data_IF_607804254932
#
_entry.id   IF_607804254932
#
_cell.length_a   1.000
_cell.length_b   1.000
_cell.length_c   1.000
_cell.angle_alpha   90.00
_cell.angle_beta   90.00
_cell.angle_gamma   90.00
#
_symmetry.space_group_name_H-M   'P 1'
#
loop_
_entity.id
_entity.type
_entity.pdbx_description
1 polymer ?
#
# COMPACT_ATOMS: atom_id res chain seq x y z
N UNK A 1 43.05 -6.03 30.90
CA UNK A 1 43.47 -6.53 29.98
C UNK A 1 42.12 -7.77 29.97
N UNK A 2 41.65 -8.06 30.18
CA UNK A 2 40.66 -8.91 30.25
C UNK A 2 39.17 -8.13 29.06
N UNK A 3 38.88 -7.06 29.40
CA UNK A 3 37.44 -6.17 28.80
C UNK A 3 38.21 -5.87 27.68
N UNK A 4 39.37 -6.27 27.04
CA UNK A 4 39.81 -5.75 25.39
C UNK A 4 39.41 -7.10 24.57
N UNK A 5 39.30 -8.30 25.18
CA UNK A 5 39.17 -9.31 24.75
C UNK A 5 37.76 -10.07 24.50
N UNK A 6 36.92 -9.63 25.48
CA UNK A 6 35.39 -9.28 24.80
C UNK A 6 34.65 -8.50 24.11
N UNK A 7 35.06 -7.39 23.90
CA UNK A 7 34.60 -6.52 23.19
C UNK A 7 35.14 -7.21 21.25
N UNK A 8 36.61 -7.44 21.26
CA UNK A 8 36.83 -8.12 20.17
C UNK A 8 36.83 -9.42 19.77
N UNK A 9 35.98 -9.92 20.80
CA UNK A 9 35.19 -11.43 20.18
C UNK A 9 33.66 -11.42 19.98
N UNK A 10 32.82 -10.21 20.40
CA UNK A 10 31.73 -9.69 19.79
C UNK A 10 31.44 -9.12 18.47
N UNK A 11 32.45 -8.26 18.09
CA UNK A 11 32.64 -7.35 17.16
C UNK A 11 32.77 -8.79 15.76
N UNK A 12 33.58 -9.40 16.36
CA UNK A 12 33.76 -10.72 15.10
C UNK A 12 32.85 -11.31 15.08
N UNK A 13 31.90 -11.72 15.77
CA UNK A 13 30.54 -12.80 16.12
C UNK A 13 29.69 -11.95 15.66
N UNK A 14 29.31 -10.53 15.32
CA UNK A 14 28.44 -9.90 14.68
C UNK A 14 28.86 -9.61 13.36
N UNK A 15 30.24 -9.32 13.20
CA UNK A 15 30.73 -9.38 11.17
C UNK A 15 30.61 -11.09 11.23
N UNK A 16 30.92 -12.02 11.57
CA UNK A 16 29.63 -13.09 10.99
C UNK A 16 28.75 -13.06 10.57
N UNK A 17 27.72 -12.93 11.38
CA UNK A 17 26.41 -12.56 11.43
C UNK A 17 26.04 -11.62 10.04
N UNK A 18 26.47 -10.59 9.92
CA UNK A 18 26.31 -9.92 9.05
C UNK A 18 26.56 -10.17 7.79
N UNK A 19 27.27 -11.59 7.47
CA UNK A 19 27.85 -11.81 6.50
C UNK A 19 27.15 -13.04 5.87
N UNK A 20 26.65 -14.37 7.14
CA UNK A 20 25.51 -14.88 7.01
C UNK A 20 24.35 -14.39 6.58
N UNK A 21 23.60 -13.10 6.89
CA UNK A 21 22.83 -12.10 6.41
C UNK A 21 22.81 -11.73 5.31
N UNK A 22 24.16 -11.45 4.69
CA UNK A 22 24.46 -10.84 3.43
C UNK A 22 23.93 -12.14 2.80
N UNK A 23 24.50 -12.93 2.58
CA UNK A 23 24.51 -13.97 2.52
C UNK A 23 23.12 -14.68 1.83
N UNK A 24 22.53 -15.05 2.65
CA UNK A 24 21.05 -15.00 2.62
C UNK A 24 20.08 -13.77 2.14
N UNK A 25 20.57 -13.03 2.11
CA UNK A 25 19.96 -11.90 1.23
C UNK A 25 19.85 -12.08 -0.34
N UNK A 26 21.14 -12.19 -0.45
CA UNK A 26 21.48 -12.51 -1.70
C UNK A 26 20.97 -13.89 -2.52
N UNK A 27 20.92 -14.89 -1.48
CA UNK A 27 20.35 -15.96 -2.20
C UNK A 27 18.98 -15.71 -2.57
N UNK A 28 17.89 -14.62 -1.73
CA UNK A 28 16.89 -14.66 -1.45
C UNK A 28 16.38 -13.83 -2.71
N UNK A 29 17.18 -12.81 -2.85
CA UNK A 29 16.74 -11.95 -4.46
C UNK A 29 17.04 -13.23 -5.92
N UNK A 30 18.03 -13.53 -5.47
CA UNK A 30 17.99 -14.24 -6.72
C UNK A 30 17.12 -15.29 -7.20
N UNK A 31 16.53 -16.33 -5.98
CA UNK A 31 15.35 -16.62 -6.25
C UNK A 31 14.40 -15.89 -6.31
N UNK A 32 14.07 -14.76 -6.45
CA UNK A 32 12.82 -14.00 -6.78
C UNK A 32 13.36 -13.60 -7.80
N UNK A 33 14.23 -12.97 -8.61
CA UNK A 33 14.46 -12.85 -9.62
C UNK A 33 14.40 -13.87 -10.57
N UNK A 34 14.69 -15.01 -10.27
CA UNK A 34 14.41 -16.39 -11.01
C UNK A 34 12.90 -16.89 -11.25
N UNK A 35 12.09 -16.31 -10.16
CA UNK A 35 10.67 -16.59 -10.34
C UNK A 35 10.02 -15.51 -11.12
N UNK A 36 10.45 -13.92 -10.92
CA UNK A 36 9.94 -13.02 -11.91
C UNK A 36 10.35 -13.37 -13.66
N UNK A 37 11.29 -14.01 -13.34
CA UNK A 37 11.88 -14.31 -15.29
C UNK A 37 10.94 -15.38 -15.31
N UNK A 38 10.67 -16.90 -14.90
CA UNK A 38 9.75 -18.27 -14.98
C UNK A 38 8.37 -17.61 -14.94
N UNK A 39 8.00 -16.32 -14.29
CA UNK A 39 6.83 -15.77 -14.78
C UNK A 39 6.45 -15.10 -16.05
N UNK A 40 7.21 -14.23 -16.32
CA UNK A 40 7.98 -13.83 -17.48
C UNK A 40 7.25 -14.55 -19.35
N UNK A 41 8.37 -15.65 -18.73
CA UNK A 41 8.55 -16.46 -20.08
C UNK A 41 7.61 -17.44 -20.05
N UNK A 42 6.52 -17.65 -18.70
CA UNK A 42 5.70 -18.96 -18.97
C UNK A 42 4.22 -17.82 -19.79
N UNK A 43 4.51 -16.35 -19.33
CA UNK A 43 3.58 -15.94 -19.42
C UNK A 43 3.31 -15.67 -21.29
N UNK A 44 4.66 -15.76 -21.48
CA UNK A 44 5.13 -15.25 -23.55
C UNK A 44 4.30 -16.83 -23.65
N UNK A 45 5.14 -17.69 -23.44
CA UNK A 45 4.90 -19.32 -23.60
C UNK A 45 2.93 -19.34 -23.91
N UNK A 46 2.50 -19.18 -22.92
CA UNK A 46 1.52 -18.97 -22.74
C UNK A 46 0.82 -18.24 -23.89
N UNK A 47 0.83 -16.87 -24.23
CA UNK A 47 0.23 -15.68 -25.33
C UNK A 47 0.56 -16.61 -26.75
N UNK A 48 1.92 -17.46 -27.02
CA UNK A 48 2.00 -17.62 -27.89
C UNK A 48 1.59 -19.12 -28.50
N UNK A 49 1.30 -19.84 -27.51
CA UNK A 49 0.27 -21.00 -27.85
C UNK A 49 -1.49 -20.52 -27.73
N UNK A 50 -1.85 -19.39 -27.33
CA UNK A 50 -2.45 -18.73 -27.64
C UNK A 50 -3.30 -18.08 -29.09
N UNK A 51 -1.48 -17.64 -29.07
CA UNK A 51 -1.76 -17.35 -30.66
C UNK A 51 -1.86 -18.17 -31.35
N UNK A 52 -1.25 -19.44 -31.56
CA UNK A 52 -1.49 -20.53 -32.38
C UNK A 52 -2.61 -20.92 -32.59
N UNK A 53 -3.80 -21.10 -31.62
CA UNK A 53 -4.90 -21.83 -31.53
C UNK A 53 -5.84 -20.58 -32.22
N UNK A 54 -5.57 -18.95 -31.93
CA UNK A 54 -6.12 -18.30 -32.62
C UNK A 54 -5.94 -18.60 -34.64
N UNK A 55 -4.80 -18.41 -35.01
CA UNK A 55 -4.50 -18.78 -36.28
C UNK A 55 -5.30 -20.25 -36.86
N UNK A 56 -4.86 -21.53 -35.98
CA UNK A 56 -5.80 -22.50 -36.34
C UNK A 56 -6.93 -21.97 -36.23
N UNK A 57 -7.89 -21.38 -35.30
CA UNK A 57 -8.86 -21.16 -35.96
C UNK A 57 -9.32 -20.23 -36.63
N UNK A 58 -9.03 -19.75 -37.26
CA UNK A 58 -8.96 -18.97 -38.79
C UNK A 58 -8.86 -19.17 -40.07
N UNK A 59 -7.76 -20.23 -39.95
CA UNK A 59 -7.95 -21.05 -41.10
C UNK A 59 -8.40 -22.22 -41.11
N UNK A 60 -8.84 -22.84 -40.49
CA UNK A 60 -9.18 -24.04 -40.25
C UNK A 60 -11.44 -24.32 -40.45
N UNK A 61 -11.97 -23.44 -41.81
CA UNK A 61 -12.78 -23.93 -42.17
C UNK A 61 -13.37 -25.67 -42.24
N UNK A 62 -12.79 -26.28 -41.36
CA UNK A 62 -13.35 -27.57 -41.59
C UNK A 62 -12.77 -28.90 -40.64
N UNK A 63 -11.93 -28.67 -39.76
CA UNK A 63 -11.24 -29.51 -38.99
C UNK A 63 -12.29 -29.67 -37.48
N UNK A 64 -12.78 -30.39 -37.69
CA UNK A 64 -13.57 -30.95 -36.10
C UNK A 64 -12.55 -31.92 -35.32
N UNK A 65 -11.73 -32.78 -36.05
CA UNK A 65 -10.82 -33.67 -35.91
C UNK A 65 -9.95 -33.52 -34.91
N UNK A 66 -9.41 -32.35 -35.30
CA UNK A 66 -8.39 -31.91 -34.05
C UNK A 66 -8.79 -31.33 -32.60
N UNK A 67 -9.86 -30.85 -32.65
CA UNK A 67 -11.07 -30.46 -31.30
C UNK A 67 -10.89 -31.41 -30.48
N UNK A 68 -11.55 -32.21 -31.34
CA UNK A 68 -12.08 -33.65 -30.62
C UNK A 68 -11.58 -34.67 -29.31
N UNK A 69 -9.99 -33.95 -29.93
CA UNK A 69 -8.94 -34.93 -28.64
C UNK A 69 -8.99 -33.74 -27.39
N UNK A 70 -9.57 -33.22 -27.71
CA UNK A 70 -9.66 -32.66 -25.87
C UNK A 70 -11.02 -32.74 -25.09
N UNK A 71 -11.08 -32.54 -23.96
CA UNK A 71 -12.39 -32.50 -23.26
C UNK A 71 -13.21 -31.44 -23.47
N UNK A 72 -14.53 -31.66 -23.54
CA UNK A 72 -15.39 -30.99 -23.85
C UNK A 72 -15.60 -29.34 -22.95
N UNK A 73 -14.56 -29.50 -21.48
CA UNK A 73 -14.46 -28.36 -20.84
C UNK A 73 -13.01 -28.00 -20.87
N UNK A 74 -12.10 -28.71 -21.51
CA UNK A 74 -10.77 -28.01 -21.94
C UNK A 74 -10.80 -26.93 -23.22
N UNK A 75 -12.09 -27.44 -23.72
CA UNK A 75 -12.28 -26.91 -25.44
C UNK A 75 -13.34 -25.31 -24.87
N UNK A 76 -14.02 -25.57 -23.73
CA UNK A 76 -15.04 -24.27 -23.52
C UNK A 76 -13.80 -23.33 -22.49
N UNK A 77 -12.77 -23.48 -21.72
CA UNK A 77 -11.91 -22.63 -21.02
C UNK A 77 -11.22 -22.35 -22.30
N UNK A 78 -10.57 -23.19 -23.23
CA UNK A 78 -9.67 -22.53 -24.41
C UNK A 78 -10.96 -21.46 -25.59
N UNK A 79 -11.83 -21.41 -25.67
CA UNK A 79 -12.88 -20.59 -26.16
C UNK A 79 -12.89 -19.14 -25.01
N UNK A 80 -13.35 -19.69 -23.57
CA UNK A 80 -13.33 -18.40 -23.10
C UNK A 80 -11.90 -17.68 -22.84
N UNK A 81 -11.16 -18.37 -22.70
CA UNK A 81 -9.22 -17.75 -23.09
C UNK A 81 -9.38 -17.32 -24.08
N UNK A 82 -9.43 -17.44 -25.53
CA UNK A 82 -9.61 -17.26 -26.77
C UNK A 82 -10.25 -15.81 -26.73
N UNK A 83 -11.18 -15.46 -26.66
CA UNK A 83 -12.17 -14.67 -26.71
C UNK A 83 -11.78 -13.47 -25.45
N UNK A 84 -10.81 -13.15 -24.81
CA UNK A 84 -10.49 -12.36 -24.16
C UNK A 84 -9.13 -11.95 -24.49
N UNK A 85 -9.14 -10.58 -24.69
CA UNK A 85 -7.68 -10.00 -25.78
C UNK A 85 -6.57 -9.91 -24.34
N UNK A 86 -6.49 -10.60 -23.28
CA UNK A 86 -5.30 -10.44 -22.53
C UNK A 86 -5.66 -11.73 -21.54
N UNK A 87 -4.73 -13.07 -21.58
CA UNK A 87 -4.90 -13.98 -20.60
C UNK A 87 -3.81 -14.55 -19.81
N UNK A 88 -3.80 -14.01 -18.84
CA UNK A 88 -3.23 -14.52 -17.45
C UNK A 88 -3.41 -15.83 -17.10
N UNK A 89 -3.20 -16.80 -17.20
CA UNK A 89 -3.88 -18.06 -16.66
C UNK A 89 -3.05 -17.98 -14.58
N UNK A 90 -4.18 -18.05 -13.89
CA UNK A 90 -3.63 -17.43 -12.80
C UNK A 90 -2.94 -18.51 -12.26
N UNK A 91 -1.95 -17.98 -12.18
CA UNK A 91 0.11 -19.00 -11.64
C UNK A 91 -0.74 -19.88 -10.16
N UNK A 92 -1.63 -20.10 -9.57
CA UNK A 92 -2.11 -20.74 -8.58
C UNK A 92 -1.80 -22.49 -9.18
N UNK A 93 -2.32 -22.20 -10.06
CA UNK A 93 -2.39 -23.73 -11.14
C UNK A 93 -0.93 -24.61 -10.80
N UNK A 94 0.23 -23.71 -10.94
CA UNK A 94 1.50 -24.11 -10.90
C UNK A 94 1.88 -24.70 -9.05
N UNK A 95 1.46 -23.86 -8.50
CA UNK A 95 1.66 -24.07 -7.02
C UNK A 95 0.71 -25.38 -6.77
N UNK A 96 -0.79 -25.24 -7.23
CA UNK A 96 -1.72 -26.36 -6.69
C UNK A 96 -2.18 -26.79 -8.14
N UNK A 97 -1.55 -27.84 -8.73
CA UNK A 97 -2.21 -28.30 -10.03
C UNK A 97 -3.20 -29.60 -10.33
N UNK A 98 -3.52 -29.84 -8.36
CA UNK A 98 -4.96 -30.24 -8.39
C UNK A 98 -5.98 -30.12 -8.65
N UNK A 99 -6.13 -28.34 -8.61
CA UNK A 99 -7.56 -27.30 -8.72
C UNK A 99 -7.61 -27.47 -10.61
N UNK A 100 -6.82 -28.28 -10.91
CA UNK A 100 -7.01 -28.43 -12.72
C UNK A 100 -7.73 -29.45 -13.09
N UNK A 101 -7.77 -30.35 -11.74
CA UNK A 101 -7.99 -32.04 -11.66
C UNK A 101 -10.05 -31.55 -11.75
N UNK A 102 -10.59 -30.48 -10.98
CA UNK A 102 -11.62 -30.01 -10.61
C UNK A 102 -11.95 -29.03 -11.30
N UNK A 103 -13.37 -29.31 -12.50
CA UNK A 103 -14.07 -28.32 -12.72
C UNK A 103 -14.53 -27.13 -12.21
N UNK A 104 -14.23 -26.25 -12.00
CA UNK A 104 -14.69 -25.08 -11.29
C UNK A 104 -14.05 -24.94 -10.16
N UNK A 105 -13.07 -25.32 -9.65
CA UNK A 105 -12.30 -25.26 -8.32
C UNK A 105 -11.40 -23.96 -8.41
N UNK A 106 -11.96 -23.18 -9.19
CA UNK A 106 -11.38 -21.45 -9.07
C UNK A 106 -12.70 -20.72 -8.49
N UNK A 107 -14.22 -20.85 -8.69
CA UNK A 107 -15.54 -20.68 -9.17
C UNK A 107 -15.68 -20.80 -7.70
N UNK A 108 -16.30 -19.76 -7.53
CA UNK A 108 -17.40 -19.35 -6.02
C UNK A 108 -18.00 -20.55 -5.79
N UNK A 109 -17.94 -21.35 -4.74
CA UNK A 109 -18.97 -22.58 -4.31
C UNK A 109 -20.58 -22.36 -4.14
N UNK A 110 -20.91 -20.87 -3.72
CA UNK A 110 -22.17 -20.31 -3.65
C UNK A 110 -22.06 -18.72 -4.34
N UNK A 111 -22.38 -18.38 -5.08
CA UNK A 111 -22.64 -16.96 -5.34
C UNK A 111 -23.93 -16.22 -4.95
N UNK A 112 -23.99 -15.14 -3.80
CA UNK A 112 -24.84 -14.55 -3.53
C UNK A 112 -25.04 -13.40 -4.34
N UNK A 113 -26.00 -12.79 -5.17
CA UNK A 113 -26.40 -11.50 -6.21
C UNK A 113 -25.88 -12.02 -7.30
N UNK A 114 -26.04 -11.04 -8.16
CA UNK A 114 -25.84 -11.16 -9.31
C UNK A 114 -24.23 -10.88 -10.04
N UNK A 115 -23.73 -11.84 -10.58
CA UNK A 115 -22.22 -11.68 -10.98
C UNK A 115 -21.67 -10.44 -11.45
N UNK A 116 -20.58 -9.80 -10.83
CA UNK A 116 -20.34 -8.15 -11.17
C UNK A 116 -19.00 -8.52 -11.68
N UNK A 117 -18.76 -7.89 -12.63
CA UNK A 117 -17.56 -7.37 -13.40
C UNK A 117 -16.64 -6.24 -13.32
N UNK A 118 -15.41 -5.93 -13.45
CA UNK A 118 -14.79 -4.03 -13.78
C UNK A 118 -15.50 -3.62 -12.41
N UNK A 119 -15.43 -4.07 -11.47
CA UNK A 119 -15.56 -3.47 -10.09
C UNK A 119 -13.93 -3.02 -9.55
N UNK A 120 -13.90 -1.74 -8.88
CA UNK A 120 -12.81 -1.42 -8.57
C UNK A 120 -12.10 -2.06 -7.36
N UNK A 121 -13.22 -2.53 -6.61
CA UNK A 121 -12.45 -3.11 -5.41
C UNK A 121 -13.53 -4.72 -4.93
N UNK A 122 -12.39 -5.73 -4.86
CA UNK A 122 -12.21 -6.51 -4.61
C UNK A 122 -11.90 -7.04 -3.06
N UNK A 123 -12.88 -7.26 -1.86
CA UNK A 123 -12.66 -7.26 -0.65
C UNK A 123 -12.56 -9.26 -0.50
N UNK A 124 -11.68 -9.59 -0.05
CA UNK A 124 -11.28 -10.94 0.59
C UNK A 124 -11.09 -11.20 2.32
N UNK A 125 -11.85 -12.02 2.58
CA UNK A 125 -12.43 -12.11 3.92
C UNK A 125 -12.00 -14.03 3.98
N UNK A 126 -10.99 -14.05 4.58
CA UNK A 126 -11.07 -15.81 5.10
C UNK A 126 -11.50 -15.56 6.87
N UNK A 127 -12.04 -17.02 6.60
CA UNK A 127 -13.05 -17.46 8.01
C UNK A 127 -12.67 -18.71 8.01
N UNK A 128 -12.56 -19.22 9.27
CA UNK A 128 -12.42 -20.89 9.98
C UNK A 128 -13.53 -20.67 10.87
N UNK A 129 -13.95 -22.17 11.46
CA UNK A 129 -14.54 -22.16 12.51
C UNK A 129 -14.00 -21.68 13.94
N UNK A 130 -14.65 -21.28 14.53
CA UNK A 130 -14.03 -20.68 15.89
C UNK A 130 -14.81 -21.32 17.00
N UNK A 131 -14.07 -22.21 17.88
CA UNK A 131 -14.70 -22.91 19.27
C UNK A 131 -16.20 -21.72 19.75
N UNK A 132 -15.44 -20.51 19.91
CA UNK A 132 -16.32 -19.60 21.13
C UNK A 132 -17.02 -19.09 20.25
N UNK A 133 -16.90 -18.06 19.02
CA UNK A 133 -17.77 -17.31 18.48
C UNK A 133 -17.15 -16.87 16.90
N UNK A 134 -18.30 -17.08 16.19
CA UNK A 134 -18.14 -16.06 15.05
C UNK A 134 -18.44 -15.11 14.94
N UNK A 135 -17.51 -14.19 14.54
CA UNK A 135 -17.35 -12.69 13.69
C UNK A 135 -17.98 -12.16 12.62
N UNK A 136 -18.10 -13.48 11.66
CA UNK A 136 -17.89 -13.11 10.31
C UNK A 136 -19.44 -12.36 9.70
N UNK A 137 -20.49 -12.88 10.28
CA UNK A 137 -21.51 -11.57 10.04
C UNK A 137 -21.70 -10.82 10.46
N UNK A 138 -20.85 -10.08 11.91
CA UNK A 138 -21.14 -8.76 12.16
C UNK A 138 -20.05 -8.24 11.53
N UNK A 139 -18.69 -8.69 10.80
CA UNK A 139 -17.98 -7.93 10.29
C UNK A 139 -18.58 -7.61 8.49
N UNK A 140 -19.48 -8.65 8.44
CA UNK A 140 -20.15 -8.46 6.72
C UNK A 140 -20.91 -7.10 7.10
N UNK A 141 -21.49 -6.97 8.02
CA UNK A 141 -23.02 -6.17 8.25
C UNK A 141 -22.44 -5.07 8.77
N UNK A 142 -21.52 -4.76 9.28
CA UNK A 142 -20.26 -3.47 9.61
C UNK A 142 -19.60 -3.43 8.25
N UNK A 143 -19.21 -4.15 7.23
CA UNK A 143 -18.79 -3.34 5.49
C UNK A 143 -20.00 -2.96 5.08
N UNK A 144 -20.96 -3.84 5.06
CA UNK A 144 -22.46 -3.66 4.37
C UNK A 144 -23.10 -2.30 4.38
N UNK A 145 -23.04 -1.55 5.86
CA UNK A 145 -24.09 -1.40 6.41
C UNK A 145 -23.46 -0.11 6.11
N UNK A 146 -22.13 0.26 6.00
CA UNK A 146 -21.05 1.49 5.69
C UNK A 146 -20.87 1.61 4.35
N UNK A 147 -21.22 1.15 3.80
CA UNK A 147 -21.23 1.44 1.79
C UNK A 147 -22.76 2.10 1.12
N UNK A 148 -22.46 3.27 0.67
CA UNK A 148 -23.57 3.19 -0.21
C UNK A 148 -24.20 2.61 -1.13
N UNK A 149 -25.48 3.08 -1.89
CA UNK A 149 -26.05 2.24 -2.83
C UNK A 149 -24.82 2.10 -3.93
N UNK A 150 -24.02 3.22 -4.57
CA UNK A 150 -23.38 3.17 -5.79
C UNK A 150 -22.27 2.31 -5.28
N UNK A 151 -21.44 2.13 -3.96
CA UNK A 151 -20.28 1.66 -3.94
C UNK A 151 -20.45 0.23 -3.41
N UNK A 152 -22.18 -0.48 -3.05
CA UNK A 152 -22.26 -1.83 -3.16
C UNK A 152 -22.21 -2.19 -4.98
N UNK A 153 -22.64 -1.25 -5.92
CA UNK A 153 -21.96 -1.81 -7.44
C UNK A 153 -20.98 -1.78 -7.64
N UNK A 154 -19.61 -0.71 -7.13
CA UNK A 154 -18.54 -1.01 -7.39
C UNK A 154 -17.67 -1.92 -6.65
N UNK A 155 -17.85 -2.76 -6.13
CA UNK A 155 -17.52 -3.38 -5.32
C UNK A 155 -18.06 -5.25 -4.80
N UNK A 156 -17.05 -6.10 -4.55
CA UNK A 156 -17.29 -7.38 -4.34
C UNK A 156 -16.51 -8.05 -3.53
N UNK A 157 -17.29 -8.96 -2.53
CA UNK A 157 -16.90 -9.32 -1.35
C UNK A 157 -16.72 -10.65 -1.52
N UNK A 158 -15.74 -11.28 -1.02
CA UNK A 158 -15.38 -12.91 -1.46
C UNK A 158 -15.22 -13.44 0.18
N UNK A 159 -15.71 -14.13 0.53
CA UNK A 159 -15.55 -14.85 2.00
C UNK A 159 -15.61 -16.35 1.52
N UNK A 160 -13.84 -16.43 1.90
CA UNK A 160 -13.17 -17.60 2.22
C UNK A 160 -13.01 -18.89 3.01
N UNK A 161 -14.31 -19.63 3.25
CA UNK A 161 -14.49 -20.56 4.16
C UNK A 161 -13.46 -21.45 4.29
N UNK A 162 -12.07 -21.67 5.03
CA UNK A 162 -10.40 -22.50 4.56
C UNK A 162 -10.98 -23.81 5.99
N UNK A 163 -12.28 -24.32 5.85
CA UNK A 163 -12.75 -25.54 6.44
C UNK A 163 -13.21 -26.56 5.73
N UNK A 164 -12.69 -27.84 6.35
CA UNK A 164 -13.49 -29.19 5.43
C UNK A 164 -14.93 -30.04 6.31
N UNK A 165 -15.39 -28.88 7.41
CA UNK A 165 -16.48 -29.02 8.10
C UNK A 165 -17.19 -29.05 6.93
N UNK A 166 -18.18 -30.24 5.83
CA UNK A 166 -19.37 -29.63 5.24
C UNK A 166 -20.84 -29.33 6.07
N UNK A 167 -20.76 -29.66 7.09
CA UNK A 167 -21.80 -28.89 8.07
C UNK A 167 -21.34 -27.84 8.61
N UNK A 168 -20.52 -27.07 8.90
CA UNK A 168 -19.98 -25.77 9.05
C UNK A 168 -19.76 -24.78 7.62
N UNK A 169 -19.74 -25.54 6.75
CA UNK A 169 -19.65 -24.75 5.61
C UNK A 169 -21.15 -24.21 5.05
N UNK A 170 -22.05 -25.28 5.24
CA UNK A 170 -23.51 -25.49 5.15
C UNK A 170 -24.11 -24.38 6.08
N UNK A 171 -24.01 -24.38 7.04
CA UNK A 171 -24.51 -23.67 8.17
C UNK A 171 -24.32 -21.70 7.88
N UNK A 172 -22.76 -21.75 7.59
CA UNK A 172 -22.21 -20.32 6.92
C UNK A 172 -23.32 -20.11 5.99
N UNK A 173 -23.02 -20.69 4.95
CA UNK A 173 -23.95 -19.97 3.34
C UNK A 173 -25.26 -19.93 4.34
N UNK A 174 -26.10 -20.92 4.70
CA UNK A 174 -27.60 -20.63 4.96
C UNK A 174 -27.36 -19.12 6.08
N UNK A 175 -26.16 -18.59 6.95
CA UNK A 175 -26.47 -17.71 7.66
C UNK A 175 -26.24 -16.28 6.45
N UNK A 176 -25.49 -16.45 5.42
CA UNK A 176 -25.25 -15.97 4.74
C UNK A 176 -26.28 -15.50 3.73
N UNK A 177 -27.29 -16.22 3.06
CA UNK A 177 -28.14 -16.21 2.20
C UNK A 177 -29.57 -15.73 3.38
N UNK A 178 -29.63 -15.94 4.57
CA UNK A 178 -30.01 -15.64 5.45
C UNK A 178 -30.20 -13.91 5.84
N UNK A 179 -29.21 -13.61 5.73
CA UNK A 179 -29.12 -11.80 5.64
C UNK A 179 -29.11 -11.22 4.43
N UNK A 180 -28.89 -11.36 3.30
CA UNK A 180 -29.41 -11.67 1.76
C UNK A 180 -30.56 -10.99 1.77
N UNK A 181 -31.79 -11.63 1.89
CA UNK A 181 -33.23 -11.51 1.98
C UNK A 181 -33.83 -10.44 2.96
N UNK A 182 -32.56 -9.73 3.91
CA UNK A 182 -32.76 -8.46 4.34
C UNK A 182 -32.27 -7.39 3.59
N UNK A 183 -31.52 -7.24 2.85
CA UNK A 183 -30.41 -6.60 1.98
C UNK A 183 -31.53 -6.28 0.67
N UNK A 184 -31.68 -5.74 0.20
CA UNK A 184 -32.82 -5.21 -1.25
C UNK A 184 -31.64 -5.52 -2.36
N UNK A 185 -31.65 -6.08 -3.64
CA UNK A 185 -30.67 -6.31 -4.25
C UNK A 185 -30.91 -5.06 -5.28
N UNK A 186 -29.83 -4.32 -5.93
CA UNK A 186 -30.06 -3.18 -6.74
C UNK A 186 -29.40 -3.37 -7.92
N UNK A 187 -30.09 -3.32 -8.70
CA UNK A 187 -29.96 -3.24 -10.10
C UNK A 187 -28.84 -2.90 -11.23
N UNK A 188 -27.82 -3.46 -11.72
CA UNK A 188 -26.58 -3.84 -12.79
C UNK A 188 -26.67 -2.33 -13.80
N UNK A 189 -26.12 -1.48 -13.57
CA UNK A 189 -25.20 -0.90 -14.87
C UNK A 189 -23.57 -1.51 -15.35
N UNK A 190 -23.58 -2.01 -16.60
CA UNK A 190 -22.46 -1.71 -17.46
C UNK A 190 -21.55 -0.46 -17.26
N UNK A 191 -20.09 -0.64 -16.92
CA UNK A 191 -19.13 -0.11 -17.02
C UNK A 191 -18.56 0.29 -16.34
N UNK A 192 -16.93 -0.48 -16.03
CA UNK A 192 -15.58 0.67 -16.22
C UNK A 192 -14.62 -0.37 -16.21
N UNK A 193 -13.64 0.40 -17.40
CA UNK A 193 -12.13 0.07 -17.14
C UNK A 193 -11.42 0.57 -16.13
N UNK A 194 -11.97 -0.24 -15.08
CA UNK A 194 -11.22 0.47 -13.98
C UNK A 194 -9.92 -0.98 -13.30
N UNK A 195 -8.41 -0.43 -13.21
CA UNK A 195 -7.68 -1.37 -12.41
C UNK A 195 -8.55 -1.92 -11.07
N UNK A 196 -8.77 -2.76 -11.29
CA UNK A 196 -9.66 -3.82 -10.02
C UNK A 196 -7.93 -3.87 -8.70
N UNK A 197 -8.16 -3.38 -7.77
CA UNK A 197 -8.12 -3.76 -6.49
C UNK A 197 -8.24 -4.63 -5.87
N UNK A 198 -7.09 -5.32 -4.78
CA UNK A 198 -8.11 -6.39 -4.14
C UNK A 198 -7.36 -6.00 -2.51
N UNK A 199 -8.50 -6.26 -1.50
CA UNK A 199 -8.19 -5.92 -0.51
C UNK A 199 -8.19 -6.64 0.14
N UNK A 200 -7.21 -7.09 1.08
CA UNK A 200 -7.01 -8.09 1.93
C UNK A 200 -8.13 -7.59 3.71
N UNK A 201 -8.68 -8.26 3.62
CA UNK A 201 -9.47 -8.15 5.33
C UNK A 201 -9.14 -9.55 6.12
N UNK A 202 -9.88 -9.60 7.78
CA UNK A 202 -10.18 -10.76 8.65
C UNK A 202 -11.30 -10.67 8.64
N UNK A 203 -12.19 -11.76 9.57
CA UNK A 203 -13.73 -11.97 9.48
C UNK A 203 -13.98 -11.07 11.05
N UNK A 204 -13.17 -10.89 12.10
CA UNK A 204 -13.28 -10.15 12.97
C UNK A 204 -13.08 -8.75 12.94
N UNK A 205 -13.40 -7.81 12.03
CA UNK A 205 -13.26 -6.19 11.83
C UNK A 205 -14.63 -5.56 12.35
N UNK A 206 -14.42 -4.21 12.50
CA UNK A 206 -15.45 -3.21 11.97
C UNK A 206 -14.50 -1.93 10.97
N UNK A 207 -15.51 -1.34 10.55
CA UNK A 207 -14.68 -0.28 9.45
C UNK A 207 -15.79 1.10 10.31
N UNK A 208 -14.60 2.00 10.02
CA UNK A 208 -15.19 3.27 9.71
C UNK A 208 -16.07 3.72 8.96
N UNK A 209 -17.13 4.59 8.94
CA UNK A 209 -18.33 5.33 8.05
C UNK A 209 -17.12 6.07 6.82
N UNK A 210 -17.92 5.72 5.45
CA UNK A 210 -17.29 6.40 4.26
C UNK A 210 -15.92 5.61 3.81
N UNK A 211 -15.47 4.55 4.36
CA UNK A 211 -14.23 3.62 4.41
C UNK A 211 -14.22 3.19 2.97
N UNK A 212 -14.85 2.91 2.05
CA UNK A 212 -14.55 2.04 0.69
C UNK A 212 -14.53 3.75 -0.08
N UNK A 213 -15.26 4.92 -0.22
CA UNK A 213 -14.47 5.65 -1.02
C UNK A 213 -13.55 6.76 -0.48
N UNK A 214 -13.05 6.35 0.72
CA UNK A 214 -11.34 6.64 1.18
C UNK A 214 -10.72 6.27 0.55
N UNK A 215 -10.84 4.56 0.61
CA UNK A 215 -9.69 3.92 0.19
C UNK A 215 -9.62 3.79 -1.35
N UNK A 216 -11.30 3.84 -2.34
CA UNK A 216 -11.03 4.12 -3.17
C UNK A 216 -10.09 5.34 -3.87
N UNK A 217 -10.99 6.73 -3.11
CA UNK A 217 -9.87 8.06 -3.67
C UNK A 217 -8.65 7.81 -3.00
N UNK A 218 -7.87 7.59 -2.62
CA UNK A 218 -6.29 7.41 -1.69
C UNK A 218 -5.54 6.33 -2.72
N UNK A 219 -6.28 5.05 -3.33
CA UNK A 219 -5.45 4.16 -4.57
C UNK A 219 -5.46 5.15 -5.77
N UNK A 220 -6.65 6.24 -6.16
CA UNK A 220 -6.47 6.87 -7.31
C UNK A 220 -5.42 8.14 -7.28
N UNK A 221 -5.66 8.31 -6.50
CA UNK A 221 -4.35 9.26 -5.79
C UNK A 221 -3.37 8.93 -6.06
N UNK A 222 -2.69 7.59 -5.59
CA UNK A 222 -1.98 7.07 -6.21
C UNK A 222 -1.18 6.10 -7.48
N UNK A 223 -2.56 6.88 -8.23
CA UNK A 223 -2.27 5.66 -9.84
C UNK A 223 -1.34 6.11 -10.60
N UNK A 224 -0.26 7.17 -10.44
CA UNK A 224 1.21 7.25 -10.77
C UNK A 224 2.24 6.67 -10.18
N UNK A 225 2.23 6.50 -9.17
CA UNK A 225 3.24 5.93 -8.08
C UNK A 225 3.42 4.58 -8.26
N UNK A 226 4.58 4.02 -8.22
CA UNK A 226 4.92 3.21 -7.68
C UNK A 226 4.62 2.17 -6.51
N UNK A 227 3.53 1.48 -6.18
CA UNK A 227 2.96 0.95 -4.78
C UNK A 227 2.55 -0.27 -5.23
N UNK A 228 3.11 -1.30 -4.13
CA UNK A 228 2.93 -2.91 -3.76
C UNK A 228 2.09 -3.29 -2.90
N UNK A 229 1.81 -2.19 -1.85
CA UNK A 229 1.12 -2.40 -0.74
C UNK A 229 0.61 -1.26 -0.23
N UNK A 230 -0.70 -0.59 -0.12
CA UNK A 230 -1.70 0.18 0.54
C UNK A 230 -1.96 -0.61 1.92
N UNK A 231 -1.96 0.26 3.33
CA UNK A 231 -2.71 -0.53 4.17
C UNK A 231 -3.45 1.16 4.47
N UNK A 232 -4.23 0.13 5.04
CA UNK A 232 -5.42 0.89 6.00
C UNK A 232 -5.71 0.57 7.31
N UNK A 233 -5.25 -0.56 8.06
CA UNK A 233 -4.71 -0.90 9.74
C UNK A 233 -3.67 -1.06 9.96
N UNK A 234 -3.00 -0.80 11.02
CA UNK A 234 -1.41 -1.25 11.38
C UNK A 234 -1.70 -2.94 11.77
N UNK A 235 -3.08 -2.87 12.61
CA UNK A 235 -2.61 -4.48 12.78
C UNK A 235 -2.87 -5.48 11.66
N UNK A 236 -2.24 -7.26 11.89
CA UNK A 236 -1.71 -8.18 10.47
C UNK A 236 -1.75 -7.43 9.86
N UNK A 237 -3.16 -8.60 9.27
CA UNK A 237 -3.31 -9.13 7.46
C UNK A 237 -4.96 -8.05 6.94
N UNK A 238 -4.88 -6.89 8.13
CA UNK A 238 -6.43 -6.29 8.05
C UNK A 238 -5.72 -4.88 7.07
N UNK A 239 -6.56 -5.01 6.10
CA UNK A 239 -6.77 -3.49 5.57
C UNK A 239 -5.67 -3.45 4.28
N UNK A 240 -5.58 -4.66 4.19
CA UNK A 240 -4.09 -4.57 3.16
C UNK A 240 -4.45 -4.63 1.74
N UNK A 241 -3.97 -3.67 0.76
CA UNK A 241 -4.98 -3.18 -0.73
C UNK A 241 -3.52 -3.87 -1.71
N UNK A 242 -3.61 -4.39 -2.63
CA UNK A 242 -2.74 -4.93 -3.59
C UNK A 242 -3.55 -4.80 -4.60
N UNK A 243 -2.33 -4.12 -5.89
CA UNK A 243 -2.67 -4.31 -7.45
C UNK A 243 -3.41 -5.51 -8.30
N UNK A 244 -3.58 -5.53 -8.66
CA UNK A 244 -3.83 -7.19 -9.10
C UNK A 244 -2.34 -7.70 -10.59
N UNK A 245 -1.97 -6.73 -10.51
CA UNK A 245 -0.75 -7.45 -11.66
C UNK A 245 0.37 -7.85 -10.59
N UNK A 246 0.35 -7.42 -9.38
CA UNK A 246 1.52 -7.33 -8.24
C UNK A 246 0.99 -8.88 -8.00
N UNK A 247 0.28 -9.46 -7.87
CA UNK A 247 -0.65 -10.23 -6.89
C UNK A 247 0.27 -11.66 -7.13
N UNK A 248 0.39 -12.05 -8.51
CA UNK A 248 1.59 -12.73 -9.07
C UNK A 248 2.33 -13.03 -8.27
N UNK A 249 3.27 -12.08 -8.19
CA UNK A 249 4.41 -12.23 -7.40
C UNK A 249 4.52 -12.33 -5.85
N UNK A 250 3.24 -11.85 -5.30
CA UNK A 250 2.81 -11.70 -3.60
C UNK A 250 3.06 -13.45 -3.37
N UNK A 251 1.83 -13.61 -4.43
CA UNK A 251 1.60 -14.86 -3.99
C UNK A 251 2.40 -16.33 -4.19
N UNK A 252 3.31 -16.45 -5.13
CA UNK A 252 4.40 -17.22 -5.33
C UNK A 252 5.38 -16.76 -4.43
N UNK A 253 5.88 -15.60 -3.85
CA UNK A 253 6.27 -15.37 -3.03
C UNK A 253 6.20 -15.96 -1.69
N UNK A 254 4.98 -15.90 -1.11
CA UNK A 254 4.04 -16.55 -0.03
C UNK A 254 4.20 -18.31 -0.52
N UNK A 255 3.81 -19.09 -1.56
CA UNK A 255 4.17 -19.90 -1.68
C UNK A 255 5.26 -20.27 -1.02
N UNK A 256 6.64 -19.67 -1.56
CA UNK A 256 7.97 -20.32 -1.72
C UNK A 256 8.06 -20.15 0.03
N UNK A 257 7.85 -19.79 1.25
CA UNK A 257 8.07 -19.67 2.36
C UNK A 257 6.66 -19.72 3.34
N UNK A 258 5.70 -19.87 2.72
CA UNK A 258 4.31 -20.11 3.98
C UNK A 258 4.63 -21.50 4.65
N UNK A 259 5.62 -21.87 5.05
CA UNK A 259 6.11 -23.11 6.09
C UNK A 259 6.51 -22.01 7.22
N UNK A 260 7.63 -21.35 6.42
CA UNK A 260 9.13 -20.54 7.50
C UNK A 260 8.21 -19.75 8.48
N UNK A 261 7.43 -18.41 8.10
CA UNK A 261 6.97 -17.47 8.54
C UNK A 261 5.66 -17.31 8.02
N UNK A 262 5.23 -16.79 9.27
CA UNK A 262 3.69 -16.12 8.82
C UNK A 262 3.56 -14.92 7.68
N UNK A 263 2.20 -15.27 7.28
CA UNK A 263 1.96 -14.31 5.79
C UNK A 263 2.12 -12.63 6.13
N UNK A 264 2.21 -12.01 6.84
CA UNK A 264 2.17 -10.89 7.60
C UNK A 264 4.03 -10.64 8.04
N UNK A 265 4.79 -11.42 7.96
CA UNK A 265 6.17 -11.41 8.15
C UNK A 265 6.63 -11.55 6.85
N UNK A 266 6.16 -12.37 6.15
CA UNK A 266 6.41 -12.26 3.90
C UNK A 266 6.14 -11.52 3.78
N UNK A 267 4.86 -10.79 3.61
CA UNK A 267 4.68 -9.31 3.46
C UNK A 267 5.98 -8.09 3.16
N UNK A 268 6.46 -7.84 4.28
CA UNK A 268 7.64 -7.08 4.94
C UNK A 268 9.02 -7.51 4.36
N UNK A 269 9.17 -9.17 4.39
CA UNK A 269 10.36 -9.37 3.68
C UNK A 269 10.30 -9.71 1.66
N UNK A 270 9.23 -9.80 1.51
CA UNK A 270 9.20 -9.27 -0.36
C UNK A 270 9.69 -8.11 -0.29
N UNK A 271 9.18 -7.19 0.27
CA UNK A 271 9.52 -5.75 0.36
C UNK A 271 11.42 -5.75 0.54
N UNK A 272 11.88 -6.31 1.75
CA UNK A 272 13.17 -6.35 2.41
C UNK A 272 13.75 -6.47 0.96
N UNK A 273 13.17 -8.17 0.42
CA UNK A 273 14.37 -8.54 -0.91
C UNK A 273 14.35 -7.64 -2.02
N UNK A 274 13.17 -6.87 -2.38
CA UNK A 274 12.46 -6.35 -3.78
C UNK A 274 13.68 -5.01 -3.55
N UNK A 275 13.78 -4.35 -2.71
CA UNK A 275 14.24 -2.99 -2.65
C UNK A 275 15.32 -2.55 -1.67
N UNK A 276 15.73 -3.39 -0.28
CA UNK A 276 16.52 -3.18 0.35
C UNK A 276 18.09 -3.34 -0.33
N UNK A 277 19.27 -2.40 -0.09
CA UNK A 277 20.52 -3.11 -0.89
C UNK A 277 21.64 -2.74 0.56
N UNK A 278 22.13 -4.13 0.40
CA UNK A 278 22.65 -4.85 1.76
C UNK A 278 24.64 -4.10 1.68
N UNK A 279 24.35 -2.92 1.08
CA UNK A 279 25.22 -1.79 1.27
C UNK A 279 24.84 -0.44 1.59
N UNK A 280 23.92 -0.75 1.94
CA UNK A 280 23.27 0.91 2.41
C UNK A 280 22.95 0.26 4.12
N UNK A 281 22.72 1.43 4.92
CA UNK A 281 21.90 1.71 5.72
C UNK A 281 20.90 1.12 5.96
N UNK A 282 20.57 0.87 7.79
CA UNK A 282 19.02 0.15 7.74
C UNK A 282 17.95 1.17 7.11
N UNK A 283 17.99 2.97 7.39
CA UNK A 283 17.17 3.83 6.85
C UNK A 283 17.02 4.03 6.26
N UNK A 284 18.20 3.72 5.18
CA UNK A 284 17.55 3.43 3.69
C UNK A 284 17.02 2.44 3.24
N UNK A 285 17.41 1.42 3.88
CA UNK A 285 16.07 0.29 3.45
C UNK A 285 15.09 0.69 4.11
N UNK A 286 14.53 0.92 5.01
CA UNK A 286 13.35 1.54 5.74
C UNK A 286 12.62 2.71 4.65
N UNK A 287 13.29 3.30 4.12
CA UNK A 287 12.76 4.80 3.35
C UNK A 287 12.42 3.88 2.13
N UNK A 288 12.88 3.09 1.53
CA UNK A 288 12.93 2.08 0.15
C UNK A 288 11.64 1.74 0.04
N UNK A 289 11.32 0.52 1.37
CA UNK A 289 10.14 -0.03 2.16
C UNK A 289 8.86 0.94 1.84
N UNK A 290 9.73 2.21 2.22
CA UNK A 290 7.76 2.82 2.58
C UNK A 290 7.82 3.57 1.48
N UNK A 291 8.20 3.79 0.35
CA UNK A 291 7.79 4.27 -0.89
C UNK A 291 6.87 3.07 -2.06
N UNK A 292 7.14 1.52 -1.53
CA UNK A 292 6.31 0.65 -2.15
C UNK A 292 4.90 0.14 -0.90
N UNK A 293 5.46 -0.13 0.40
CA UNK A 293 4.24 0.07 1.16
C UNK A 293 3.80 1.54 2.12
N UNK A 294 2.43 1.73 1.42
CA UNK A 294 2.21 3.49 1.81
C UNK A 294 0.85 3.25 2.93
N UNK A 295 1.38 3.74 3.83
CA UNK A 295 0.25 3.26 5.09
C UNK A 295 -0.60 4.54 5.06
N UNK A 296 -2.36 4.53 4.59
CA UNK A 296 -3.24 5.61 4.65
C UNK A 296 -3.45 6.00 6.47
N UNK A 297 -3.60 6.92 6.82
CA UNK A 297 -4.12 7.26 8.21
C UNK A 297 -5.35 8.64 8.01
N UNK A 298 -5.72 8.39 9.20
CA UNK A 298 -6.03 7.46 10.64
C UNK A 298 -6.73 5.69 9.73
N UNK A 299 -5.84 4.69 11.24
CA UNK A 299 -6.40 3.56 9.95
C UNK A 299 -8.22 3.49 10.13
N UNK A 300 -8.99 2.59 9.08
CA UNK A 300 -10.21 2.10 8.79
C UNK A 300 -10.74 1.52 9.07
N UNK A 301 -9.90 0.53 9.93
CA UNK A 301 -10.16 -0.81 10.19
C UNK A 301 -9.85 -0.87 11.81
N UNK A 302 -11.06 -1.55 12.26
CA UNK A 302 -10.50 -2.19 14.06
C UNK A 302 -10.54 -3.60 14.26
N UNK A 303 -10.11 -4.32 14.66
CA UNK A 303 -9.98 -5.51 15.14
C UNK A 303 -10.68 -5.67 16.30
N UNK A 304 -11.91 -6.72 16.22
CA UNK A 304 -12.91 -6.33 17.42
C UNK A 304 -13.18 -7.99 18.25
N UNK A 305 -12.26 -8.90 17.57
CA UNK A 305 -12.00 -10.17 18.38
C UNK A 305 -11.56 -10.84 18.95
N UNK A 306 -12.15 -11.43 20.12
CA UNK A 306 -11.35 -11.38 21.75
C UNK A 306 -11.07 -12.93 21.29
N UNK A 307 -11.85 -13.52 20.63
CA UNK A 307 -11.08 -15.29 20.56
C UNK A 307 -10.74 -15.32 19.39
N UNK A 308 -9.23 -15.90 19.59
CA UNK A 308 -8.70 -16.56 17.94
C UNK A 308 -9.27 -17.56 18.00
N UNK A 309 -8.90 -17.99 16.37
CA UNK A 309 -9.39 -19.37 15.35
C UNK A 309 -8.43 -20.11 16.09
N UNK A 310 -6.93 -19.57 16.94
CA UNK A 310 -6.10 -20.92 17.54
C UNK A 310 -7.20 -20.75 18.71
N UNK A 311 -7.28 -22.33 19.28
CA UNK A 311 -7.93 -22.64 20.76
C UNK A 311 -7.44 -22.14 21.60
N UNK A 312 -8.08 -21.49 22.92
CA UNK A 312 -7.91 -21.12 24.08
C UNK A 312 -7.19 -20.16 24.30
N UNK A 313 -6.63 -19.31 23.15
CA UNK A 313 -5.91 -18.16 22.78
C UNK A 313 -6.91 -16.70 22.52
N UNK A 314 -6.84 -15.73 23.66
CA UNK A 314 -7.66 -14.47 23.77
C UNK A 314 -6.56 -13.61 23.16
N UNK A 315 -7.25 -12.26 22.37
CA UNK A 315 -6.70 -11.29 21.99
C UNK A 315 -6.95 -10.17 21.82
N UNK A 316 -6.38 -9.15 22.64
CA UNK A 316 -7.08 -7.91 22.71
C UNK A 316 -6.10 -6.85 21.89
N UNK A 317 -6.22 -6.80 20.54
CA UNK A 317 -5.53 -5.95 19.97
C UNK A 317 -6.63 -5.05 19.31
N UNK A 318 -6.23 -3.55 19.66
CA UNK A 318 -6.67 -2.69 19.31
C UNK A 318 -5.41 -1.53 18.25
N UNK A 319 -6.06 -0.88 17.63
CA UNK A 319 -5.24 0.06 16.59
C UNK A 319 -5.66 1.43 17.17
N UNK A 320 -4.24 1.36 17.31
CA UNK A 320 -3.95 3.07 17.82
C UNK A 320 -4.37 4.23 17.41
N UNK A 321 -4.21 3.80 15.49
CA UNK A 321 -4.53 5.05 14.85
C UNK A 321 -6.07 4.79 14.32
N UNK A 322 -6.79 4.17 14.94
CA UNK A 322 -8.16 3.80 14.21
C UNK A 322 -9.14 5.24 14.88
N UNK A 323 -8.57 5.50 16.30
CA UNK A 323 -9.54 6.39 17.08
C UNK A 323 -9.06 7.77 16.59
N UNK A 324 -7.89 8.33 16.03
CA UNK A 324 -7.08 9.39 15.52
C UNK A 324 -8.37 10.01 13.94
N UNK A 325 -7.90 11.71 14.59
CA UNK A 325 -8.67 12.51 13.50
C UNK A 325 -8.36 12.40 12.24
N UNK A 326 -8.91 13.00 11.52
CA UNK A 326 -8.01 12.89 9.77
C UNK A 326 -7.51 13.88 9.54
N UNK A 327 -6.15 14.00 8.81
CA UNK A 327 -5.64 15.05 8.48
C UNK A 327 -6.59 16.04 7.44
N UNK A 328 -6.04 17.72 7.86
CA UNK A 328 -6.25 18.60 7.17
C UNK A 328 -6.74 18.38 5.27
N UNK A 329 -5.73 17.38 4.97
CA UNK A 329 -5.67 16.87 3.63
C UNK A 329 -4.86 15.57 3.59
N UNK A 330 -5.64 14.55 2.89
CA UNK A 330 -5.15 13.19 3.02
C UNK A 330 -4.28 13.27 1.52
N UNK A 331 -2.90 12.57 1.94
CA UNK A 331 -1.88 12.90 0.87
C UNK A 331 -0.83 12.02 1.49
N UNK A 332 -0.34 11.92 0.29
CA UNK A 332 1.78 11.51 0.53
C UNK A 332 2.28 12.36 -0.03
N UNK A 333 3.37 12.46 1.00
CA UNK A 333 4.55 13.29 0.50
C UNK A 333 5.92 12.63 -0.45
N UNK A 334 6.29 13.14 -1.32
CA UNK A 334 7.15 13.25 -2.38
C UNK A 334 8.23 12.27 -0.97
N UNK A 335 8.87 10.77 -1.77
CA UNK A 335 9.87 10.60 -1.10
C UNK A 335 11.28 11.26 -0.73
N UNK A 336 11.71 11.78 0.63
CA UNK A 336 12.64 12.50 1.05
C UNK A 336 13.11 12.11 2.12
N UNK A 337 14.73 12.49 2.03
CA UNK A 337 15.25 12.68 2.97
C UNK A 337 14.86 14.15 4.19
N UNK A 338 15.04 13.85 5.44
CA UNK A 338 14.38 14.85 6.22
C UNK A 338 15.49 15.26 7.12
N UNK A 339 16.12 16.22 7.64
CA UNK A 339 16.62 16.68 8.54
C UNK A 339 16.35 18.14 9.27
N UNK A 340 17.30 18.33 10.21
CA UNK A 340 16.59 19.74 11.10
C UNK A 340 17.79 19.98 11.80
N UNK A 341 18.13 21.12 11.82
CA UNK A 341 18.65 21.53 13.19
C UNK A 341 18.04 22.07 14.61
N UNK A 342 16.79 21.61 14.41
CA UNK A 342 15.96 22.25 15.97
C UNK A 342 15.76 20.85 16.80
N UNK A 343 15.81 21.20 17.87
CA UNK A 343 16.40 20.31 19.06
C UNK A 343 14.55 19.69 19.58
N UNK A 344 14.66 18.61 18.90
CA UNK A 344 13.57 17.41 19.30
C UNK A 344 13.09 17.62 20.62
N UNK A 345 11.76 17.42 20.70
CA UNK A 345 11.22 17.35 21.64
C UNK A 345 10.48 15.91 22.36
N UNK A 346 11.06 15.00 23.39
CA UNK A 346 10.16 13.68 23.59
C UNK A 346 10.06 12.92 22.32
N UNK A 347 10.79 12.97 21.01
CA UNK A 347 10.55 11.95 20.15
C UNK A 347 9.32 12.26 19.27
N UNK A 348 9.42 12.99 19.62
CA UNK A 348 7.96 13.89 18.44
C UNK A 348 9.03 14.32 16.94
N UNK A 349 9.30 13.23 16.51
CA UNK A 349 10.30 13.62 15.10
C UNK A 349 10.19 13.99 13.73
N UNK A 350 10.63 14.67 12.94
CA UNK A 350 10.19 15.22 11.62
C UNK A 350 9.78 14.29 10.61
N UNK A 351 10.74 12.86 10.80
CA UNK A 351 10.45 12.17 9.91
C UNK A 351 9.25 11.40 10.05
N UNK A 352 8.49 11.25 11.76
CA UNK A 352 7.15 10.83 11.75
C UNK A 352 5.87 11.80 10.95
N UNK A 353 6.31 12.84 11.31
CA UNK A 353 5.26 13.83 10.35
C UNK A 353 5.36 13.87 9.25
N UNK A 354 6.84 13.97 8.65
CA UNK A 354 6.39 13.57 7.05
C UNK A 354 6.14 12.55 6.69
N UNK A 355 6.17 11.22 7.56
CA UNK A 355 5.39 10.60 7.16
C UNK A 355 3.57 10.34 7.45
N UNK A 356 3.05 11.42 8.39
CA UNK A 356 1.66 11.69 8.61
C UNK A 356 1.44 10.78 10.01
N UNK A 357 2.63 10.52 10.95
CA UNK A 357 2.32 9.25 11.52
C UNK A 357 2.35 10.37 12.90
N UNK A 358 3.20 11.37 13.32
CA UNK A 358 2.87 12.07 14.55
C UNK A 358 2.94 13.81 13.96
N UNK A 359 3.04 14.59 15.12
CA UNK A 359 3.45 15.76 15.34
C UNK A 359 5.13 16.28 15.64
N UNK A 360 5.67 16.51 14.54
CA UNK A 360 7.19 17.59 15.12
C UNK A 360 6.64 18.44 16.44
N UNK A 361 8.03 18.27 16.96
CA UNK A 361 7.68 19.53 18.25
C UNK A 361 9.18 19.72 18.64
N UNK A 362 9.24 20.63 18.63
CA UNK A 362 10.79 21.68 19.03
C UNK A 362 10.76 22.56 19.97
N UNK A 363 12.19 22.40 20.53
CA UNK A 363 12.47 23.79 21.95
C UNK A 363 12.27 24.93 21.03
N UNK A 364 12.46 26.14 21.32
CA UNK A 364 12.52 27.08 20.64
C UNK A 364 13.22 27.48 19.57
N UNK A 365 13.06 27.75 18.78
CA UNK A 365 13.83 27.90 17.27
C UNK A 365 14.78 29.16 17.42
N UNK A 366 15.72 29.61 17.03
CA UNK A 366 16.43 30.82 16.91
C UNK A 366 16.77 31.08 15.51
N UNK A 367 17.27 32.03 15.02
CA UNK A 367 17.74 32.74 13.81
C UNK A 367 18.95 31.57 13.39
N UNK A 368 18.44 30.61 11.66
CA UNK A 368 19.39 30.26 11.00
C UNK A 368 18.80 28.65 11.19
N UNK A 369 18.15 28.72 12.76
CA UNK A 369 17.43 27.09 12.44
C UNK A 369 16.82 27.06 11.22
N UNK A 370 16.83 25.55 10.92
CA UNK A 370 15.94 24.72 9.41
C UNK A 370 15.34 23.48 9.76
N UNK A 371 14.44 23.56 8.46
CA UNK A 371 14.28 22.16 8.68
C UNK A 371 13.87 22.14 7.30
N UNK A 372 14.39 21.03 6.38
CA UNK A 372 14.77 20.43 5.11
C UNK A 372 14.35 19.40 4.91
N UNK A 373 13.82 18.98 3.80
CA UNK A 373 12.94 18.21 3.12
C UNK A 373 13.89 17.97 1.65
N UNK A 374 14.87 16.86 1.48
CA UNK A 374 15.52 16.87 0.48
C UNK A 374 14.83 15.41 -0.43
N UNK A 375 14.58 15.54 -1.51
CA UNK A 375 13.76 14.44 -2.61
C UNK A 375 14.84 13.81 -2.79
N UNK A 376 14.73 12.27 -2.71
CA UNK A 376 15.06 10.73 -3.01
C UNK A 376 15.38 11.69 -5.08
N UNK A 377 15.06 12.13 -5.80
CA UNK A 377 14.51 12.52 -7.27
C UNK A 377 14.04 13.64 -7.13
N UNK A 378 14.45 14.75 -7.80
CA UNK A 378 13.69 15.85 -8.34
C UNK A 378 12.23 15.88 -8.61
N UNK A 379 11.43 16.65 -8.25
CA UNK A 379 9.91 16.29 -8.29
C UNK A 379 9.35 17.87 -8.70
N UNK A 380 8.29 17.68 -9.69
CA UNK A 380 7.68 18.61 -9.90
C UNK A 380 6.51 18.67 -9.03
N UNK A 381 6.70 19.65 -8.12
CA UNK A 381 5.71 19.88 -7.26
C UNK A 381 4.69 21.32 -7.76
N UNK A 382 3.52 21.27 -7.70
CA UNK A 382 2.04 22.31 -7.91
C UNK A 382 2.15 23.14 -6.58
N UNK A 383 1.90 22.71 -5.81
CA UNK A 383 1.69 23.43 -4.06
C UNK A 383 1.81 23.03 -3.04
N UNK A 384 2.06 23.53 -2.07
CA UNK A 384 2.66 23.06 -0.44
C UNK A 384 1.35 23.64 0.44
N UNK A 385 1.46 22.94 1.48
CA UNK A 385 1.02 22.94 2.72
C UNK A 385 1.35 22.80 4.33
N UNK A 386 2.47 23.64 4.88
CA UNK A 386 2.96 23.67 6.11
C UNK A 386 2.23 23.72 7.31
N UNK A 387 1.41 23.27 8.25
CA UNK A 387 0.56 23.48 9.28
C UNK A 387 1.65 23.30 10.75
N UNK A 388 1.49 24.37 11.22
CA UNK A 388 2.36 24.37 12.67
C UNK A 388 1.17 25.08 13.88
N UNK A 389 1.40 24.45 14.98
CA UNK A 389 0.62 24.28 16.23
C UNK A 389 -0.60 23.14 16.16
N UNK A 390 -0.90 22.83 17.25
CA UNK A 390 -2.02 22.09 17.04
C UNK A 390 -3.45 22.14 18.28
N UNK A 391 -4.24 21.27 18.24
CA UNK A 391 -5.46 21.77 19.18
C UNK A 391 -5.18 21.93 20.60
N UNK A 392 -3.90 20.90 21.12
CA UNK A 392 -3.33 20.58 22.48
C UNK A 392 -2.65 22.13 22.56
N UNK A 393 -1.77 22.48 21.73
CA UNK A 393 -0.82 23.86 21.99
C UNK A 393 -0.88 24.48 20.53
N UNK A 394 -2.08 25.35 21.00
CA UNK A 394 -2.12 25.90 19.16
C UNK A 394 -1.09 27.53 19.26
N UNK A 395 -0.87 27.76 20.74
CA UNK A 395 1.04 29.09 20.23
C UNK A 395 2.04 28.77 20.10
N UNK A 396 2.14 26.93 19.89
CA UNK A 396 4.10 26.56 19.86
C UNK A 396 3.73 26.42 18.03
N UNK A 397 3.86 27.47 17.53
CA UNK A 397 3.84 27.80 16.17
C UNK A 397 5.38 28.05 15.39
N UNK A 398 5.73 27.85 14.30
CA UNK A 398 6.59 28.72 13.79
C UNK A 398 6.69 30.13 12.99
N UNK A 399 7.20 30.44 13.96
CA UNK A 399 7.49 32.28 13.40
C UNK A 399 8.40 32.98 13.10
N UNK A 400 7.88 33.53 12.35
CA UNK A 400 9.07 34.32 11.33
C UNK A 400 9.72 33.11 10.34
N UNK A 401 9.21 32.55 9.75
CA UNK A 401 10.02 31.51 9.17
C UNK A 401 9.56 31.21 7.96
N UNK A 402 10.58 30.97 6.87
CA UNK A 402 10.40 31.60 5.30
C UNK A 402 10.38 30.12 4.60
N UNK A 403 10.00 29.61 3.45
CA UNK A 403 9.16 28.66 2.91
C UNK A 403 10.33 28.66 1.45
N UNK A 404 11.38 28.11 1.41
CA UNK A 404 12.66 28.17 0.22
C UNK A 404 12.52 26.51 -0.29
N UNK A 405 12.70 26.72 -1.53
CA UNK A 405 13.05 25.33 -2.69
C UNK A 405 14.47 25.74 -3.61
N UNK A 406 14.94 24.11 -3.73
CA UNK A 406 16.50 24.20 -4.27
C UNK A 406 15.65 23.53 -5.49
N UNK A 407 15.69 24.23 -6.87
CA UNK A 407 15.63 23.73 -7.90
C UNK A 407 16.43 23.04 -8.70
N UNK A 408 16.52 22.10 -9.59
CA UNK A 408 17.45 21.41 -10.13
C UNK A 408 18.00 22.14 -11.12
N UNK A 409 19.71 22.43 -10.88
CA UNK A 409 20.24 23.54 -11.77
C UNK A 409 19.75 22.50 -13.18
N UNK A 410 19.28 23.66 -14.47
CA UNK A 410 19.43 23.35 -15.82
C UNK A 410 19.98 24.53 -16.14
N UNK A 411 21.21 24.43 -17.14
CA UNK A 411 21.61 25.24 -18.07
C UNK A 411 20.45 26.11 -19.11
N UNK A 412 20.13 27.18 -19.03
CA UNK A 412 19.22 27.93 -20.08
C UNK A 412 17.66 28.00 -19.19
N UNK A 413 17.21 28.12 -18.37
CA UNK A 413 16.14 28.03 -17.70
C UNK A 413 15.90 29.59 -17.61
N UNK A 414 14.82 30.02 -18.17
CA UNK A 414 14.30 31.61 -18.27
C UNK A 414 13.49 31.11 -16.91
N UNK A 415 14.24 32.63 -16.02
CA UNK A 415 13.63 32.47 -14.94
C UNK A 415 12.57 33.97 -14.83
N UNK A 416 11.29 33.67 -14.64
CA UNK A 416 10.97 35.63 -14.64
C UNK A 416 11.58 36.54 -13.43
N UNK A 417 11.55 37.63 -13.68
CA UNK A 417 12.25 38.71 -13.08
C UNK A 417 11.75 38.77 -11.51
N UNK A 418 10.21 38.98 -11.22
CA UNK A 418 9.91 38.69 -9.89
C UNK A 418 10.19 37.18 -9.09
N UNK A 419 11.20 36.16 -10.07
CA UNK A 419 11.13 35.06 -9.36
C UNK A 419 12.78 35.23 -9.22
N UNK A 420 13.49 35.71 -9.43
CA UNK A 420 15.41 36.05 -9.91
C UNK A 420 15.11 37.07 -8.38
N UNK A 421 14.34 37.47 -8.30
CA UNK A 421 14.65 38.47 -7.12
C UNK A 421 14.30 37.75 -5.65
N UNK A 422 14.07 36.71 -5.59
CA UNK A 422 13.42 35.86 -4.69
C UNK A 422 14.73 34.63 -4.11
N UNK A 423 16.12 35.13 -5.17
CA UNK A 423 16.89 34.26 -5.21
C UNK A 423 17.73 34.47 -4.06
N UNK A 424 17.94 33.44 -3.45
CA UNK A 424 19.22 33.45 -2.33
C UNK A 424 20.79 33.21 -2.52
N UNK A 425 21.47 33.59 -1.88
CA UNK A 425 22.80 33.41 -2.25
C UNK A 425 23.40 31.86 -2.30
N UNK A 426 22.34 30.87 -1.74
CA UNK A 426 23.06 29.39 -1.70
C UNK A 426 22.04 28.25 -2.51
N UNK A 427 21.20 29.35 -3.46
CA UNK A 427 20.75 29.18 -5.09
C UNK A 427 19.31 28.74 -4.35
N UNK A 428 18.54 28.74 -3.03
CA UNK A 428 17.40 28.46 -2.99
C UNK A 428 16.31 29.14 -3.46
N UNK A 429 15.19 29.47 -3.49
CA UNK A 429 14.35 30.23 -3.83
C UNK A 429 13.03 30.45 -2.90
N UNK A 430 13.27 32.03 -2.14
CA UNK A 430 11.76 31.82 -1.41
C UNK A 430 10.43 32.04 -1.77
N UNK A 431 9.91 30.75 -1.48
CA UNK A 431 8.31 31.27 -2.09
C UNK A 431 7.09 31.41 -1.22
N UNK A 432 7.57 31.72 -0.41
CA UNK A 432 6.56 31.58 1.07
C UNK A 432 7.20 31.86 2.21
N UNK A 433 6.02 32.00 3.33
CA UNK A 433 6.47 32.51 4.68
C UNK A 433 5.20 32.02 5.81
N UNK A 434 5.24 31.68 6.96
CA UNK A 434 4.65 31.27 7.68
C UNK A 434 3.86 32.37 8.33
N UNK A 435 2.45 32.56 8.05
CA UNK A 435 1.56 33.44 8.58
C UNK A 435 0.65 32.65 9.47
N UNK A 436 0.33 33.39 10.71
CA UNK A 436 -0.84 32.33 12.19
C UNK A 436 -0.51 31.19 12.07
N UNK A 437 0.67 30.52 11.84
CA UNK A 437 0.94 28.62 12.01
C UNK A 437 0.97 28.64 10.81
N UNK A 438 0.57 28.74 9.66
CA UNK A 438 0.37 28.25 8.77
C UNK A 438 1.39 29.11 7.02
N UNK A 439 2.01 28.07 6.13
CA UNK A 439 2.13 28.76 5.39
C UNK A 439 1.90 27.92 3.90
N UNK A 440 0.80 28.28 3.19
CA UNK A 440 0.62 27.79 2.16
C UNK A 440 0.84 28.66 0.66
N UNK A 441 0.90 27.40 -0.49
CA UNK A 441 1.44 28.34 -2.04
C UNK A 441 1.54 27.35 -2.85
N UNK A 442 1.26 27.93 -4.18
CA UNK A 442 1.44 27.19 -5.30
C UNK A 442 3.25 27.41 -5.73
N UNK A 443 3.48 26.70 -6.28
CA UNK A 443 4.88 26.46 -6.79
C UNK A 443 5.04 27.42 -8.35
N UNK A 444 6.16 28.30 -8.85
CA UNK A 444 6.14 28.22 -9.73
C UNK A 444 6.74 27.50 -10.77
N UNK A 445 5.78 27.03 -11.83
CA UNK A 445 6.96 26.03 -13.20
C UNK A 445 7.54 26.47 -13.19
N UNK A 446 8.11 27.52 -13.17
CA UNK A 446 9.93 27.96 -13.32
C UNK A 446 10.58 27.26 -12.61
N UNK A 447 10.49 26.90 -11.69
CA UNK A 447 10.87 26.50 -10.90
C UNK A 447 11.24 24.76 -10.71
N UNK A 448 10.10 23.88 -11.68
CA UNK A 448 10.48 23.01 -11.37
C UNK A 448 11.19 22.42 -12.49
N UNK A 449 11.76 20.97 -12.23
CA UNK A 449 11.68 20.20 -10.95
C UNK A 449 12.84 20.82 -9.55
N UNK A 450 11.81 20.38 -8.20
CA UNK A 450 12.48 20.76 -7.20
C UNK A 450 13.35 19.63 -6.43
N UNK A 451 14.55 19.66 -5.91
CA UNK A 451 15.48 19.31 -5.47
C UNK A 451 15.40 18.78 -4.19
N UNK A 452 14.84 20.02 -3.35
CA UNK A 452 14.45 19.85 -1.79
C UNK A 452 13.49 21.40 -1.53
N UNK A 453 12.66 21.30 -0.47
CA UNK A 453 12.05 22.03 0.45
C UNK A 453 12.93 22.43 1.53
N UNK A 454 13.33 23.49 2.01
CA UNK A 454 13.74 24.17 3.23
C UNK A 454 12.54 25.13 3.68
N UNK A 455 12.25 24.81 5.38
CA UNK A 455 11.84 26.24 5.92
C UNK A 455 13.44 26.64 6.97
N UNK A 456 12.92 27.95 6.35
CA UNK A 456 14.24 29.01 7.28
C UNK A 456 14.05 29.56 8.54
N UNK A 457 14.24 29.71 10.04
CA UNK A 457 14.09 30.58 10.98
C UNK A 457 14.92 32.00 10.58
N UNK A 458 14.07 32.65 10.30
CA UNK A 458 14.80 34.05 10.32
C UNK A 458 15.16 34.56 11.51
N UNK A 459 14.45 34.50 12.69
CA UNK A 459 14.50 35.54 13.85
C UNK A 459 14.07 34.64 14.56
N UNK A 460 14.90 34.92 15.93
CA UNK A 460 14.97 33.76 17.16
C UNK A 460 13.13 33.96 17.40
N UNK A 461 12.87 32.83 17.98
CA UNK A 461 11.19 32.46 18.53
C UNK A 461 11.31 32.52 20.13
N UNK A 462 9.88 33.25 20.72
CA UNK A 462 9.19 33.44 21.41
C UNK A 462 8.55 31.75 22.07
N UNK A 463 8.47 31.13 21.46
CA UNK A 463 7.44 29.95 21.78
C UNK A 463 7.98 29.17 21.31
N UNK A 464 7.80 27.60 21.54
CA UNK A 464 8.42 26.31 20.85
C UNK A 464 7.59 26.10 19.54
N UNK A 465 8.17 25.18 18.84
CA UNK A 465 7.40 24.96 17.64
C UNK A 465 6.77 23.85 17.30
N UNK A 466 5.75 23.56 17.29
CA UNK A 466 4.86 22.12 16.59
C UNK A 466 4.61 22.11 14.88
N UNK A 467 4.95 21.22 14.20
CA UNK A 467 4.62 21.42 12.66
C UNK A 467 3.98 20.09 12.83
N UNK A 468 2.49 20.49 12.52
CA UNK A 468 1.66 19.29 12.75
C UNK A 468 0.84 18.61 11.45
N UNK A 469 1.23 19.35 10.31
CA UNK A 469 1.23 18.74 8.44
C UNK A 469 1.75 19.33 8.11
N UNK A 470 2.56 18.53 6.82
CA UNK A 470 3.62 18.64 5.75
C UNK A 470 2.82 18.14 4.57
N UNK A 471 2.24 18.92 3.39
CA UNK A 471 1.97 18.75 2.40
C UNK A 471 1.93 19.07 1.32
N UNK A 472 3.18 18.32 0.42
CA UNK A 472 3.58 18.66 -0.58
C UNK A 472 3.08 17.94 -1.81
N UNK A 473 2.48 18.66 -2.82
CA UNK A 473 1.50 17.93 -3.66
C UNK A 473 2.35 18.09 -5.30
N UNK A 474 2.64 17.06 -5.55
CA UNK A 474 2.91 16.56 -6.74
C UNK A 474 1.89 17.26 -8.38
N UNK A 475 2.56 17.87 -9.01
CA UNK A 475 1.90 18.14 -10.37
C UNK A 475 1.81 16.18 -10.83
N UNK A 476 0.46 15.77 -11.08
CA UNK A 476 -0.08 14.43 -11.36
C UNK A 476 -0.16 14.98 -13.37
N UNK A 477 0.94 14.46 -14.02
CA UNK A 477 0.63 13.86 -15.45
C UNK A 477 -0.64 13.22 -15.97
#
# INVERSE_FOLDING_TARGET
>A
MKLLDEEGDRDCEDAEKLIAYQREFLALKERLRIAEHRISQRSSELNNIVQQFRSVGVETNGSKDALNKFSGNTLKLLKELTSKKSLQVPTIYYHLPHLLQNEGSLQPAVQIGNGRTGVSIVMGIPTVKREVKSYLIETLHSLIDNLYPEEKLDCVIVVFIGETDVDYVHSVVANLEKEKKKTRSIEVHEKSNTKTNITQLEDDIIVKQNYFNTIKNFALQLSSEEWMILEFSQLGFIGKMFQAPDLTLIVEFIFMFYKEKPIDWLLDHILWVKVCNPEKDAKHCDRQKANLRIRFRPSLFQHVGLHSSLSGKIQKLTDKDYMKPLLLKIHVNPPAEVSTSLKVYQGHTLEKTYMGEDFFWAITPIAGDYILFKFDKPVNVESYLFHSGNQEHPGDILLNTTVEVLPLKREGLEISKETKDKRLEDGYFRIGKFENGVAEGMVDPSLNPISAFRLSVIQNSAVWAILNEIHIKKITN
#
